data_IF_063533885587
#
_entry.id   IF_063533885587
#
_cell.length_a   1.000
_cell.length_b   1.000
_cell.length_c   1.000
_cell.angle_alpha   90.00
_cell.angle_beta   90.00
_cell.angle_gamma   90.00
#
_symmetry.space_group_name_H-M   'P 1'
#
loop_
_entity.id
_entity.type
_entity.pdbx_description
1 polymer ?
#
# COMPACT_ATOMS: atom_id res chain seq x y z
N UNK A 1 7.55 16.72 22.52
CA UNK A 1 7.77 15.68 21.68
C UNK A 1 6.35 15.19 21.21
N UNK A 2 5.98 15.82 19.62
CA UNK A 2 4.79 15.15 19.24
C UNK A 2 5.33 14.22 19.00
N UNK A 3 4.55 12.70 19.70
CA UNK A 3 3.80 11.68 18.73
C UNK A 3 3.43 11.73 18.10
N UNK A 4 4.00 11.91 16.96
CA UNK A 4 3.74 10.84 15.31
C UNK A 4 2.83 9.83 15.46
N UNK A 5 1.50 9.62 15.80
CA UNK A 5 1.10 8.43 16.12
C UNK A 5 1.26 7.81 14.80
N UNK A 6 2.27 6.49 14.94
CA UNK A 6 2.60 5.59 13.80
C UNK A 6 1.11 5.11 13.99
N UNK A 7 0.64 4.87 12.84
CA UNK A 7 -0.25 4.56 11.75
C UNK A 7 0.14 2.65 11.45
N UNK A 8 -1.38 2.03 12.58
CA UNK A 8 -0.86 0.18 12.87
C UNK A 8 -0.35 -0.54 11.43
N UNK A 9 -0.72 -0.14 10.41
CA UNK A 9 -0.60 -0.56 9.09
C UNK A 9 0.87 -0.19 8.62
N UNK A 10 1.26 0.97 8.50
CA UNK A 10 2.65 1.42 8.20
C UNK A 10 3.77 0.79 9.11
N UNK A 11 3.47 0.44 10.52
CA UNK A 11 4.00 -0.17 11.18
C UNK A 11 4.06 -1.44 10.97
N UNK A 12 3.41 -2.46 10.72
CA UNK A 12 3.76 -3.25 9.84
C UNK A 12 4.15 -3.68 8.61
N UNK A 13 3.84 -3.08 7.90
CA UNK A 13 5.03 -2.67 6.19
C UNK A 13 6.55 -2.85 6.95
N UNK A 14 6.81 -1.76 7.73
CA UNK A 14 7.79 -1.59 8.02
C UNK A 14 8.82 -2.62 8.66
N UNK A 15 7.92 -3.41 9.25
CA UNK A 15 8.09 -4.34 10.28
C UNK A 15 8.53 -5.80 9.20
N UNK A 16 7.62 -6.00 8.31
CA UNK A 16 8.24 -6.71 7.18
C UNK A 16 8.99 -6.49 6.71
N UNK A 17 9.81 -5.72 6.05
CA UNK A 17 10.50 -4.95 4.94
C UNK A 17 11.84 -4.90 5.75
N UNK A 18 11.95 -5.13 7.30
CA UNK A 18 13.44 -5.27 8.10
C UNK A 18 13.40 -6.54 8.57
N UNK A 19 12.47 -7.28 8.64
CA UNK A 19 12.47 -8.72 8.49
C UNK A 19 13.12 -9.30 7.33
N UNK A 20 12.30 -8.94 5.91
CA UNK A 20 13.09 -8.77 4.85
C UNK A 20 14.36 -9.00 4.78
N UNK A 21 14.83 -7.77 5.07
CA UNK A 21 16.12 -7.09 4.61
C UNK A 21 17.10 -7.98 5.55
N UNK A 22 16.70 -8.50 6.59
CA UNK A 22 17.43 -9.38 7.90
C UNK A 22 17.53 -10.36 7.05
N UNK A 23 16.71 -11.29 6.45
CA UNK A 23 16.54 -12.53 5.68
C UNK A 23 17.53 -12.52 4.64
N UNK A 24 17.67 -11.21 3.63
CA UNK A 24 18.46 -11.27 2.54
C UNK A 24 19.99 -11.09 2.81
N UNK A 25 20.36 -10.62 3.88
CA UNK A 25 21.74 -10.54 4.41
C UNK A 25 22.11 -11.75 4.72
N UNK A 26 20.97 -12.32 5.92
CA UNK A 26 21.39 -13.93 6.30
C UNK A 26 21.74 -15.55 5.26
N UNK A 27 20.97 -15.13 4.23
CA UNK A 27 20.53 -15.67 3.39
C UNK A 27 20.45 -15.23 2.09
N UNK A 28 21.50 -14.66 1.21
CA UNK A 28 21.12 -13.76 0.20
C UNK A 28 20.66 -14.48 -0.95
N UNK A 29 21.11 -15.65 -1.34
CA UNK A 29 21.26 -16.71 -2.75
C UNK A 29 19.36 -17.22 -2.65
N UNK A 30 18.85 -17.51 -1.60
CA UNK A 30 17.53 -18.00 -1.03
C UNK A 30 17.00 -16.65 -1.44
N UNK A 31 16.82 -15.35 -0.78
CA UNK A 31 16.43 -14.39 -1.17
C UNK A 31 16.41 -13.43 -2.52
N UNK A 32 17.62 -13.57 -3.39
CA UNK A 32 17.36 -12.79 -4.58
C UNK A 32 16.69 -14.27 -5.63
N UNK A 33 16.45 -15.34 -5.35
CA UNK A 33 15.64 -16.32 -6.07
C UNK A 33 14.55 -15.70 -5.87
N UNK A 34 13.85 -16.04 -4.51
CA UNK A 34 12.66 -15.64 -3.84
C UNK A 34 11.85 -14.23 -4.70
N UNK A 35 12.65 -13.38 -4.61
CA UNK A 35 12.69 -12.00 -5.27
C UNK A 35 12.26 -11.91 -6.53
N UNK A 36 13.17 -12.72 -7.67
CA UNK A 36 13.24 -12.42 -8.42
C UNK A 36 11.84 -13.58 -9.06
N UNK A 37 11.75 -14.23 -8.21
CA UNK A 37 10.42 -15.25 -8.54
C UNK A 37 9.19 -14.25 -8.67
N UNK A 38 8.87 -13.77 -7.29
CA UNK A 38 7.29 -12.87 -7.07
C UNK A 38 7.70 -11.56 -7.68
N UNK A 39 8.25 -10.82 -8.38
CA UNK A 39 8.60 -10.11 -9.10
C UNK A 39 8.03 -10.65 -10.75
N UNK A 40 8.69 -11.39 -11.14
CA UNK A 40 7.63 -11.70 -12.35
C UNK A 40 6.42 -12.15 -12.57
N UNK A 41 5.94 -13.08 -11.06
CA UNK A 41 4.56 -13.70 -10.94
C UNK A 41 3.79 -12.19 -10.92
N UNK A 42 4.30 -10.17 -10.00
CA UNK A 42 2.98 -10.14 -10.39
C UNK A 42 3.73 -8.68 -11.68
N UNK A 43 4.57 -9.22 -12.14
CA UNK A 43 4.74 -8.45 -13.74
C UNK A 43 3.78 -8.47 -14.49
N UNK A 44 3.42 -7.25 -15.28
CA UNK A 44 2.05 -7.15 -16.31
C UNK A 44 2.10 -8.21 -17.44
N UNK A 45 0.81 -9.48 -17.24
CA UNK A 45 0.93 -9.89 -18.67
C UNK A 45 -0.50 -10.01 -19.14
N UNK A 46 -1.28 -10.80 -19.56
CA UNK A 46 -2.49 -11.32 -19.64
C UNK A 46 -3.64 -10.44 -18.29
N UNK A 47 -3.15 -10.61 -17.52
CA UNK A 47 -3.68 -9.88 -16.39
C UNK A 47 -2.54 -8.96 -16.08
N UNK A 48 -3.43 -7.80 -15.58
CA UNK A 48 -3.13 -6.56 -15.53
C UNK A 48 -2.33 -6.89 -13.51
N UNK A 49 -1.21 -5.73 -13.33
CA UNK A 49 -0.80 -5.48 -12.17
C UNK A 49 -1.73 -5.54 -11.24
N UNK A 50 -3.03 -4.46 -10.88
CA UNK A 50 -4.13 -4.43 -10.10
C UNK A 50 -5.11 -5.60 -10.44
N UNK A 51 -4.89 -6.69 -11.47
CA UNK A 51 -5.97 -8.14 -11.26
C UNK A 51 -5.01 -8.94 -10.23
N UNK A 52 -3.93 -8.98 -10.31
CA UNK A 52 -2.66 -9.99 -9.59
C UNK A 52 -2.90 -9.59 -8.12
N UNK A 53 -2.57 -8.04 -7.81
CA UNK A 53 -2.93 -7.66 -6.37
C UNK A 53 -4.37 -8.10 -6.13
N UNK A 54 -5.33 -7.87 -6.74
CA UNK A 54 -6.65 -8.23 -6.07
C UNK A 54 -6.80 -9.79 -5.63
N UNK A 55 -6.01 -10.61 -6.85
CA UNK A 55 -5.99 -12.25 -7.03
C UNK A 55 -5.03 -12.31 -5.17
N UNK A 56 -3.89 -11.33 -5.36
CA UNK A 56 -2.93 -11.78 -3.84
C UNK A 56 -3.53 -11.80 -2.46
N UNK A 57 -4.33 -10.36 -2.93
CA UNK A 57 -5.73 -10.05 -1.18
C UNK A 57 -6.18 -11.03 -1.06
N UNK A 58 -7.18 -12.08 -1.99
CA UNK A 58 -7.74 -12.66 -2.26
C UNK A 58 -7.15 -14.01 -0.97
N UNK A 59 -6.17 -14.48 -2.10
CA UNK A 59 -5.25 -15.43 -1.37
C UNK A 59 -4.65 -15.08 0.31
N UNK A 60 -4.35 -14.21 0.39
CA UNK A 60 -3.74 -13.22 1.97
C UNK A 60 -5.41 -13.80 2.85
N UNK A 61 -6.75 -13.20 2.55
CA UNK A 61 -7.57 -13.14 3.36
C UNK A 61 -7.90 -14.75 3.51
N UNK A 62 -7.92 -15.75 2.81
CA UNK A 62 -8.17 -17.04 2.60
C UNK A 62 -7.34 -17.31 3.68
N UNK A 63 -6.15 -17.14 3.26
CA UNK A 63 -4.80 -17.89 4.28
C UNK A 63 -4.95 -17.07 5.94
N UNK A 64 -5.65 -16.65 6.15
CA UNK A 64 -5.25 -15.90 7.16
C UNK A 64 -4.23 -15.38 7.64
N UNK A 65 -3.33 -14.81 6.96
CA UNK A 65 -2.02 -13.51 6.72
C UNK A 65 -2.11 -12.70 7.00
N UNK A 66 -2.06 -11.75 8.22
CA UNK A 66 -1.79 -10.37 8.21
C UNK A 66 -0.81 -9.38 7.73
N UNK A 67 0.37 -9.69 7.76
CA UNK A 67 0.95 -8.89 6.98
C UNK A 67 0.89 -9.16 5.41
N UNK A 68 0.29 -10.21 4.89
CA UNK A 68 0.18 -10.38 3.98
C UNK A 68 -1.47 -9.76 2.89
N UNK A 69 -2.31 -9.78 4.26
CA UNK A 69 -3.03 -8.95 3.51
C UNK A 69 -3.12 -7.38 3.78
N UNK A 70 -2.08 -6.78 4.61
CA UNK A 70 -1.98 -5.46 5.18
C UNK A 70 -1.07 -4.81 3.47
N UNK A 71 -0.41 -5.67 3.18
CA UNK A 71 0.85 -5.32 2.13
C UNK A 71 -0.17 -5.57 0.56
N UNK A 72 -0.98 -6.59 0.25
CA UNK A 72 -1.39 -6.66 -0.88
C UNK A 72 -2.85 -5.78 -0.76
N UNK A 73 -3.01 -5.16 0.36
CA UNK A 73 -4.08 -3.92 0.39
C UNK A 73 -3.61 -3.02 -0.58
N UNK A 74 -2.24 -2.31 0.22
CA UNK A 74 -1.55 -1.18 -0.25
C UNK A 74 -1.21 -1.79 -1.98
N UNK A 75 -0.65 -2.72 -2.09
CA UNK A 75 -0.41 -3.35 -3.28
C UNK A 75 -1.72 -2.75 -4.14
N UNK A 76 -2.95 -3.17 -3.92
CA UNK A 76 -4.32 -3.00 -4.86
C UNK A 76 -4.58 -1.28 -4.99
N UNK A 77 -4.45 -0.51 -3.88
CA UNK A 77 -4.45 0.66 -3.75
C UNK A 77 -3.58 1.82 -4.48
N UNK A 78 -1.90 0.95 -4.87
CA UNK A 78 -1.03 1.23 -5.59
C UNK A 78 -1.33 1.07 -7.00
N UNK A 79 -1.60 0.19 -7.16
CA UNK A 79 -2.28 -0.43 -8.81
C UNK A 79 -3.49 0.45 -8.85
N UNK A 80 -4.07 1.35 -8.13
CA UNK A 80 -4.93 1.82 -8.65
C UNK A 80 -6.67 1.28 -8.41
N UNK A 81 -6.51 0.34 -7.61
CA UNK A 81 -7.97 -0.81 -7.49
C UNK A 81 -8.62 0.58 -6.58
N UNK A 82 -9.98 0.39 -7.06
CA UNK A 82 -11.25 1.27 -6.09
C UNK A 82 -11.42 0.62 -5.47
N UNK A 83 -12.38 1.08 -3.85
CA UNK A 83 -12.73 0.68 -3.18
C UNK A 83 -13.57 -0.67 -3.35
N UNK A 84 -14.88 -0.38 -4.28
CA UNK A 84 -15.76 -1.37 -4.33
C UNK A 84 -14.46 -2.89 -5.19
N UNK A 85 -13.63 -2.37 -6.16
CA UNK A 85 -13.23 -3.61 -6.51
C UNK A 85 -12.37 -4.63 -5.48
N UNK A 86 -11.84 -3.76 -4.94
CA UNK A 86 -11.22 -4.38 -3.19
C UNK A 86 -12.49 -5.13 -2.42
N UNK A 87 -13.37 -4.47 -2.43
CA UNK A 87 -14.53 -5.18 -1.32
C UNK A 87 -15.45 -6.14 -2.35
N UNK A 88 -15.61 -6.54 -3.63
CA UNK A 88 -16.00 -7.55 -4.43
C UNK A 88 -15.31 -8.43 -4.45
N UNK A 89 -13.74 -8.46 -4.37
CA UNK A 89 -12.69 -9.65 -4.43
C UNK A 89 -12.80 -10.42 -2.90
N UNK A 90 -12.75 -9.49 -1.74
CA UNK A 90 -12.83 -10.15 -0.24
C UNK A 90 -14.40 -10.68 -0.34
N UNK A 91 -15.56 -10.18 -1.01
CA UNK A 91 -16.63 -10.56 -0.99
C UNK A 91 -17.06 -12.21 -1.44
N UNK A 92 -15.92 -12.27 -2.88
CA UNK A 92 -15.67 -13.47 -3.27
C UNK A 92 -14.98 -14.34 -2.52
N UNK A 93 -13.98 -14.12 -1.63
CA UNK A 93 -13.29 -14.71 -1.00
C UNK A 93 -14.00 -15.11 0.41
N UNK A 94 -14.48 -14.46 0.88
CA UNK A 94 -15.84 -14.56 2.12
C UNK A 94 -16.64 -15.71 1.66
N UNK A 95 -17.50 -15.85 0.85
CA UNK A 95 -18.17 -16.76 -0.24
C UNK A 95 -17.41 -18.50 0.08
N UNK A 96 -16.30 -18.39 -0.03
CA UNK A 96 -15.28 -19.41 0.05
C UNK A 96 -14.97 -19.54 1.48
N UNK A 97 -14.23 -18.59 2.18
CA UNK A 97 -13.20 -18.74 3.57
C UNK A 97 -14.32 -18.77 4.65
N UNK A 98 -15.90 -18.57 4.43
CA UNK A 98 -16.54 -18.14 5.45
C UNK A 98 -16.56 -17.45 6.75
N UNK A 99 -16.66 -17.29 7.91
CA UNK A 99 -16.55 -15.98 8.98
C UNK A 99 -15.84 -15.68 9.26
N UNK A 100 -14.90 -16.76 9.21
CA UNK A 100 -13.39 -16.17 9.24
C UNK A 100 -12.60 -15.29 8.40
N UNK A 101 -12.74 -15.56 7.12
CA UNK A 101 -12.38 -14.70 6.24
C UNK A 101 -13.16 -13.22 5.99
N UNK A 102 -14.40 -13.30 6.39
CA UNK A 102 -15.25 -12.40 6.59
C UNK A 102 -14.83 -11.65 7.31
N UNK A 103 -14.25 -11.88 8.72
CA UNK A 103 -14.33 -10.66 9.79
C UNK A 103 -12.79 -10.03 9.48
N UNK A 104 -11.67 -10.96 8.65
CA UNK A 104 -10.82 -10.43 8.40
C UNK A 104 -10.84 -9.22 7.06
N UNK A 105 -12.17 -9.52 6.22
CA UNK A 105 -12.36 -8.38 5.32
C UNK A 105 -13.12 -7.65 5.92
N UNK A 106 -13.91 -7.32 6.33
CA UNK A 106 -14.39 -6.14 7.49
C UNK A 106 -13.74 -5.47 8.29
N UNK A 107 -12.31 -5.88 9.10
CA UNK A 107 -11.71 -5.24 9.70
C UNK A 107 -10.51 -5.02 9.34
N UNK A 108 -9.12 -5.78 8.97
CA UNK A 108 -8.42 -5.38 8.53
C UNK A 108 -7.95 -4.79 7.51
N UNK A 109 -8.77 -5.48 6.10
CA UNK A 109 -8.83 -4.56 4.86
C UNK A 109 -9.25 -3.04 5.09
N UNK A 110 -10.12 -3.18 5.82
CA UNK A 110 -10.88 -1.74 5.71
C UNK A 110 -9.92 -0.58 6.57
N UNK A 111 -8.93 -1.33 7.63
CA UNK A 111 -8.33 -0.70 8.17
C UNK A 111 -7.26 -0.30 7.66
N UNK A 112 -6.72 -1.07 6.91
CA UNK A 112 -5.73 -0.76 5.91
C UNK A 112 -5.76 0.14 4.68
N UNK A 113 -7.13 0.34 3.87
CA UNK A 113 -7.88 0.98 3.35
C UNK A 113 -8.01 2.66 4.06
N UNK A 114 -8.47 2.71 4.79
CA UNK A 114 -8.04 3.67 5.72
C UNK A 114 -7.03 4.60 6.08
N UNK A 115 -6.44 3.62 6.76
CA UNK A 115 -4.86 4.71 7.04
C UNK A 115 -4.32 5.22 5.68
N UNK A 116 -4.13 3.97 4.64
CA UNK A 116 -3.34 4.37 3.50
C UNK A 116 -3.72 5.66 2.98
N UNK A 117 -5.40 5.45 2.64
CA UNK A 117 -6.14 6.68 2.05
C UNK A 117 -6.26 7.94 2.54
N UNK A 118 -5.39 8.09 4.04
CA UNK A 118 -5.74 9.27 4.75
C UNK A 118 -4.03 9.73 4.48
N UNK A 119 -3.72 8.82 4.26
CA UNK A 119 -1.42 9.51 4.02
C UNK A 119 -1.96 10.03 2.76
N UNK A 120 -2.11 9.49 1.32
CA UNK A 120 -2.36 10.37 0.16
C UNK A 120 -2.90 11.25 0.59
N UNK A 121 -3.97 11.27 1.15
CA UNK A 121 -4.89 12.67 1.24
C UNK A 121 -4.06 14.06 2.18
N UNK A 122 -3.23 13.63 2.92
CA UNK A 122 -2.45 14.64 3.50
C UNK A 122 -1.06 15.17 3.06
N UNK A 123 -0.52 14.19 1.84
CA UNK A 123 0.71 14.24 1.01
C UNK A 123 0.05 15.08 -0.34
N UNK A 124 -0.82 15.22 -0.36
CA UNK A 124 -1.67 16.08 -1.75
C UNK A 124 -1.64 17.09 -1.08
N UNK A 125 -1.83 17.63 0.15
CA UNK A 125 -2.25 18.81 0.79
C UNK A 125 -0.73 19.18 0.71
N UNK A 126 0.05 18.84 0.94
CA UNK A 126 1.46 19.53 1.05
C UNK A 126 2.00 19.75 -0.03
N UNK A 127 1.65 19.21 -1.03
CA UNK A 127 2.05 19.23 -2.57
C UNK A 127 1.70 20.41 -3.02
N UNK A 128 0.30 20.62 -2.53
CA UNK A 128 0.18 21.70 -3.40
C UNK A 128 0.25 23.31 -2.49
N UNK A 129 0.40 23.02 -1.15
CA UNK A 129 0.72 24.22 -0.71
C UNK A 129 1.89 24.58 -0.79
N UNK A 130 3.29 23.54 -0.81
CA UNK A 130 4.30 24.19 -1.42
C UNK A 130 4.70 24.91 -2.75
N UNK A 131 4.04 24.22 -3.35
CA UNK A 131 3.26 24.63 -5.36
C UNK A 131 3.11 26.47 -4.85
N UNK A 132 1.90 26.70 -4.65
CA UNK A 132 1.66 27.50 -3.92
C UNK A 132 2.23 28.39 -3.48
N UNK A 133 2.89 28.45 -2.23
CA UNK A 133 4.47 28.89 -2.11
C UNK A 133 5.59 29.21 -2.78
N UNK A 134 5.84 28.48 -4.07
CA UNK A 134 7.21 28.64 -4.58
C UNK A 134 6.62 29.27 -5.81
N UNK A 135 4.97 29.32 -6.06
CA UNK A 135 4.48 30.75 -7.30
C UNK A 135 4.70 31.79 -6.69
N UNK A 136 4.27 32.07 -5.39
CA UNK A 136 4.35 33.28 -4.78
C UNK A 136 5.65 34.02 -4.19
N UNK A 137 6.64 32.77 -3.99
CA UNK A 137 8.43 34.06 -3.90
C UNK A 137 9.01 34.32 -5.43
N UNK A 138 8.44 33.26 -6.74
CA UNK A 138 8.75 33.68 -8.29
C UNK A 138 7.81 35.40 -8.26
N UNK A 139 6.93 35.35 -8.14
CA UNK A 139 6.24 36.48 -7.88
C UNK A 139 7.18 37.87 -7.29
N UNK A 140 7.48 38.01 -6.17
CA UNK A 140 7.59 38.63 -5.01
C UNK A 140 9.44 38.75 -5.74
N UNK A 141 10.21 37.91 -6.28
CA UNK A 141 11.35 38.24 -6.85
C UNK A 141 11.64 39.12 -7.74
N UNK A 142 10.19 39.03 -8.84
CA UNK A 142 10.19 39.86 -10.20
C UNK A 142 9.34 41.26 -9.75
N UNK A 143 9.36 41.43 -8.66
CA UNK A 143 8.65 43.04 -8.22
C UNK A 143 9.90 43.59 -8.33
N UNK A 144 10.83 42.87 -7.54
CA UNK A 144 12.14 43.59 -7.28
C UNK A 144 13.74 43.52 -7.85
N UNK A 145 13.50 43.23 -9.21
CA UNK A 145 14.06 43.63 -10.58
C UNK A 145 13.46 44.92 -11.26
N UNK A 146 12.69 45.74 -11.05
CA UNK A 146 11.90 46.38 -12.24
C UNK A 146 12.57 47.66 -11.08
N UNK A 147 13.33 48.24 -10.33
CA UNK A 147 13.78 49.52 -9.84
C UNK A 147 15.18 49.72 -9.99
#
# INVERSE_FOLDING_TARGET
MDQQQMNPMEMALMDYKEGLGTFQQKMPEIAEKYNAFTEACFAKGELSQKQKQLIALGVSVFAQDEYCIIYHTKGCMDQDCSEEEILEAIGVTAAFGGGAAMSQAVTLVQEAMNEFGQNNGEQGQQDQQDSQNGQNQKQGQNQNMKH
#
